data_IF_511691431337
#
_entry.id   IF_511691431337
#
_cell.length_a   1.000
_cell.length_b   1.000
_cell.length_c   1.000
_cell.angle_alpha   90.00
_cell.angle_beta   90.00
_cell.angle_gamma   90.00
#
_symmetry.space_group_name_H-M   'P 1'
#
loop_
_entity.id
_entity.type
_entity.pdbx_description
1 polymer ?
#
# COMPACT_ATOMS: atom_id res chain seq x y z
N UNK A 1 -3.80 -31.42 17.69
CA UNK A 1 -4.02 -31.73 16.55
C UNK A 1 -2.73 -31.49 15.50
N UNK A 2 -2.18 -32.53 15.07
CA UNK A 2 -1.19 -31.90 13.94
C UNK A 2 -1.91 -31.81 12.46
N UNK A 3 -2.47 -30.74 12.27
CA UNK A 3 -2.78 -30.93 10.70
C UNK A 3 -1.31 -30.47 10.41
N UNK A 4 -0.95 -31.85 9.66
CA UNK A 4 0.37 -31.12 8.42
C UNK A 4 -0.47 -30.41 7.50
N UNK A 5 -0.23 -29.26 7.43
CA UNK A 5 -0.16 -28.02 6.27
C UNK A 5 0.23 -28.27 5.40
N UNK A 6 -0.14 -28.83 4.15
CA UNK A 6 0.77 -28.90 2.93
C UNK A 6 0.94 -27.63 1.93
N UNK A 7 1.69 -26.74 1.68
CA UNK A 7 1.48 -25.70 1.06
C UNK A 7 1.44 -26.02 -0.56
N UNK A 8 2.03 -26.40 -0.87
CA UNK A 8 1.90 -27.56 -1.94
C UNK A 8 0.73 -28.05 -2.79
N UNK A 9 -0.76 -28.55 -1.74
CA UNK A 9 -1.60 -28.97 -2.55
C UNK A 9 -2.69 -27.86 -3.71
N UNK A 10 -3.01 -28.92 -4.87
CA UNK A 10 -4.12 -28.05 -5.43
C UNK A 10 -5.03 -27.60 -4.52
N UNK A 11 -5.12 -26.24 -5.06
CA UNK A 11 -6.90 -25.91 -4.15
C UNK A 11 -7.31 -25.05 -5.04
N UNK A 12 -8.92 -25.62 -4.99
CA UNK A 12 -9.72 -24.26 -6.02
C UNK A 12 -10.08 -22.88 -5.11
N UNK A 13 -10.89 -22.30 -5.72
CA UNK A 13 -10.84 -20.71 -4.92
C UNK A 13 -11.38 -20.54 -3.80
N UNK A 14 -12.10 -21.12 -3.70
CA UNK A 14 -12.26 -21.19 -2.11
C UNK A 14 -11.48 -22.06 -1.39
N UNK A 15 -11.43 -22.96 -1.49
CA UNK A 15 -10.28 -23.47 -0.68
C UNK A 15 -8.77 -22.83 -0.57
N UNK A 16 -8.43 -21.98 -1.52
CA UNK A 16 -7.63 -20.75 -1.17
C UNK A 16 -7.76 -20.01 -0.12
N UNK A 17 -9.16 -19.55 -0.64
CA UNK A 17 -9.86 -18.65 0.41
C UNK A 17 -9.63 -18.78 1.69
N UNK A 18 -10.10 -20.12 2.24
CA UNK A 18 -10.81 -20.42 3.31
C UNK A 18 -9.27 -21.00 3.98
N UNK A 19 -8.60 -21.17 3.13
CA UNK A 19 -7.18 -22.08 3.89
C UNK A 19 -6.50 -20.60 4.17
N UNK A 20 -6.52 -19.77 3.93
CA UNK A 20 -6.15 -18.25 4.27
C UNK A 20 -6.69 -18.02 5.70
N UNK A 21 -8.11 -17.74 5.66
CA UNK A 21 -8.63 -17.52 6.78
C UNK A 21 -8.06 -18.53 7.84
N UNK A 22 -8.41 -19.78 7.49
CA UNK A 22 -7.71 -20.61 8.61
C UNK A 22 -6.28 -20.46 9.07
N UNK A 23 -5.73 -20.20 8.25
CA UNK A 23 -3.91 -19.83 8.10
C UNK A 23 -3.73 -18.46 9.40
N UNK A 24 -4.86 -17.59 9.20
CA UNK A 24 -5.24 -16.18 9.91
C UNK A 24 -5.46 -16.85 11.33
N UNK A 25 -6.56 -17.44 11.44
CA UNK A 25 -7.24 -17.91 12.74
C UNK A 25 -6.00 -18.57 13.46
N UNK A 26 -4.94 -19.62 13.09
CA UNK A 26 -4.19 -20.32 14.08
C UNK A 26 -2.92 -19.90 14.19
N UNK A 27 -2.27 -18.70 13.18
CA UNK A 27 -1.20 -18.58 13.37
C UNK A 27 -1.04 -17.13 13.65
N UNK A 28 -2.25 -15.95 13.61
CA UNK A 28 -2.43 -14.89 14.01
C UNK A 28 -1.50 -14.08 14.78
N UNK A 29 -1.33 -15.11 15.83
CA UNK A 29 0.23 -14.60 16.99
C UNK A 29 1.52 -14.61 16.56
N UNK A 30 1.43 -15.41 15.93
CA UNK A 30 3.36 -15.70 15.06
C UNK A 30 3.30 -15.33 14.21
N UNK A 31 2.49 -14.62 13.36
CA UNK A 31 2.26 -13.75 12.09
C UNK A 31 2.61 -12.06 12.96
N UNK A 32 1.87 -11.71 13.68
CA UNK A 32 2.04 -10.42 14.29
C UNK A 32 3.29 -10.03 15.14
N UNK A 33 3.66 -11.56 15.98
CA UNK A 33 5.33 -11.22 16.33
C UNK A 33 6.09 -10.81 15.60
N UNK A 34 6.06 -11.69 14.59
CA UNK A 34 6.91 -11.45 13.63
C UNK A 34 7.41 -9.83 12.79
N UNK A 35 5.63 -9.25 12.68
CA UNK A 35 5.80 -8.02 12.03
C UNK A 35 5.24 -6.52 12.69
N UNK A 36 4.87 -7.15 14.08
CA UNK A 36 4.49 -5.78 14.30
C UNK A 36 5.43 -4.57 14.73
N UNK A 37 6.44 -4.81 15.19
CA UNK A 37 7.54 -3.61 15.02
C UNK A 37 7.75 -3.01 14.02
N UNK A 38 7.74 -3.45 12.88
CA UNK A 38 7.94 -2.97 11.44
C UNK A 38 6.88 -2.79 10.94
N UNK A 39 5.48 -2.83 11.42
CA UNK A 39 3.79 -2.34 10.83
C UNK A 39 3.92 -0.81 11.86
N UNK A 40 4.16 -0.96 13.27
CA UNK A 40 4.71 0.40 13.79
C UNK A 40 5.40 1.13 13.31
N UNK A 41 7.02 0.77 12.90
CA UNK A 41 7.67 1.99 12.30
C UNK A 41 7.05 2.29 10.95
N UNK A 42 6.65 1.69 10.13
CA UNK A 42 6.18 1.95 8.83
C UNK A 42 4.88 2.81 9.10
N UNK A 43 3.66 2.58 10.01
CA UNK A 43 2.72 3.04 10.38
C UNK A 43 2.54 4.84 10.65
N UNK A 44 4.19 4.75 11.73
CA UNK A 44 4.78 6.00 12.42
C UNK A 44 4.96 6.84 10.93
N UNK A 45 6.03 6.30 10.39
CA UNK A 45 6.36 7.12 8.86
C UNK A 45 5.42 7.40 8.22
N UNK A 46 4.39 6.53 7.61
CA UNK A 46 3.38 7.02 7.20
C UNK A 46 2.54 8.23 8.04
N UNK A 47 2.24 8.27 9.12
CA UNK A 47 1.37 9.65 9.96
C UNK A 47 2.36 10.55 9.69
N UNK A 48 3.95 10.54 9.58
CA UNK A 48 4.47 11.76 9.66
C UNK A 48 4.26 12.18 8.21
N UNK A 49 4.38 11.49 7.32
CA UNK A 49 4.23 12.29 5.91
C UNK A 49 2.67 12.62 5.85
N UNK A 50 2.07 12.01 6.43
CA UNK A 50 0.26 12.56 6.81
C UNK A 50 0.31 13.87 6.99
N UNK A 51 0.81 13.78 8.46
CA UNK A 51 1.25 15.31 9.48
C UNK A 51 1.77 16.00 8.31
N UNK A 52 3.05 16.60 7.37
CA UNK A 52 3.41 17.03 6.78
C UNK A 52 3.00 17.46 5.39
N UNK A 53 1.89 16.80 4.83
CA UNK A 53 0.91 16.46 3.51
C UNK A 53 0.00 17.56 4.56
N UNK A 54 -0.18 17.61 5.67
CA UNK A 54 -1.71 18.34 6.02
C UNK A 54 -1.08 19.82 6.21
N UNK A 55 0.06 19.53 7.18
CA UNK A 55 0.95 20.92 6.96
C UNK A 55 1.11 21.92 6.09
N UNK A 56 1.83 21.43 5.01
CA UNK A 56 2.04 21.59 3.28
C UNK A 56 0.24 22.45 2.35
N UNK A 57 -0.58 21.71 3.45
CA UNK A 57 -1.85 22.06 2.90
C UNK A 57 -2.52 22.59 3.01
N UNK A 58 -2.00 23.56 4.72
CA UNK A 58 -2.57 24.31 5.50
C UNK A 58 -1.84 25.50 4.98
N UNK A 59 -0.46 25.55 4.77
CA UNK A 59 0.43 26.41 4.66
C UNK A 59 0.36 27.20 4.03
N UNK A 60 -0.07 26.20 2.60
CA UNK A 60 0.47 27.00 1.04
C UNK A 60 -0.89 26.59 0.24
N UNK A 61 -1.36 25.43 -0.38
CA UNK A 61 -2.90 24.99 -1.09
C UNK A 61 -3.80 25.98 -0.74
N UNK A 62 -4.68 25.54 0.90
CA UNK A 62 -5.70 26.66 1.29
C UNK A 62 -5.68 27.33 1.13
N UNK A 63 -4.34 28.83 1.66
CA UNK A 63 -4.63 30.03 1.12
C UNK A 63 -4.24 30.19 -0.19
N UNK A 64 -3.55 29.72 -0.92
CA UNK A 64 -3.77 30.04 -2.37
C UNK A 64 -4.92 29.71 -3.47
N UNK A 65 -5.49 28.85 -2.52
CA UNK A 65 -7.30 28.55 -2.76
C UNK A 65 -8.06 29.94 -2.77
N UNK A 66 -7.91 30.28 -1.40
CA UNK A 66 -8.80 31.31 -1.04
C UNK A 66 -8.52 32.97 -1.60
N UNK A 67 -7.30 33.01 -1.89
CA UNK A 67 -6.96 33.94 -2.53
C UNK A 67 -7.06 34.08 -4.11
N UNK A 68 -7.03 32.95 -4.78
CA UNK A 68 -7.87 32.77 -5.63
C UNK A 68 -8.98 33.11 -6.17
N UNK A 69 -9.59 32.47 -4.76
CA UNK A 69 -11.38 32.86 -4.69
C UNK A 69 -11.55 34.14 -4.55
N UNK A 70 -11.23 35.04 -4.27
CA UNK A 70 -10.93 36.51 -3.28
C UNK A 70 -10.85 37.39 -4.70
N UNK A 71 -10.28 36.62 -5.75
CA UNK A 71 -9.86 37.74 -7.08
C UNK A 71 -8.47 38.43 -6.95
N UNK A 72 -7.58 37.83 -6.05
CA UNK A 72 -6.02 37.67 -6.18
C UNK A 72 -5.35 37.79 -7.50
N UNK A 73 -4.16 38.73 -7.50
CA UNK A 73 -3.28 38.57 -8.69
C UNK A 73 -2.41 37.33 -8.22
N UNK A 74 -2.56 36.69 -9.98
CA UNK A 74 -1.94 35.40 -9.91
C UNK A 74 -0.64 35.11 -9.68
N UNK A 75 0.24 36.19 -9.56
CA UNK A 75 1.36 36.04 -8.79
C UNK A 75 1.62 36.18 -7.10
N UNK A 76 0.20 36.81 -6.86
CA UNK A 76 0.24 36.51 -5.54
C UNK A 76 -0.29 35.29 -4.88
N UNK A 77 -1.41 34.45 -5.84
CA UNK A 77 -1.84 33.20 -5.39
C UNK A 77 -0.40 32.49 -5.83
N UNK A 78 0.30 32.64 -6.78
CA UNK A 78 1.26 31.84 -7.19
C UNK A 78 2.30 32.07 -6.08
N UNK A 79 2.57 32.84 -5.48
CA UNK A 79 3.86 32.93 -4.11
C UNK A 79 3.05 32.49 -2.87
N UNK A 80 1.85 32.23 -2.54
CA UNK A 80 1.41 31.57 -1.12
C UNK A 80 1.53 29.53 -2.04
N UNK A 81 0.93 29.55 -3.21
CA UNK A 81 1.24 28.10 -3.39
C UNK A 81 2.64 27.57 -3.37
N UNK A 82 3.32 27.91 -3.70
CA UNK A 82 4.40 27.69 -3.66
C UNK A 82 5.65 27.28 -2.28
N UNK A 83 5.53 25.97 -2.61
CA UNK A 83 6.28 25.79 -0.87
C UNK A 83 7.98 25.86 -0.91
N UNK A 84 8.44 26.15 0.00
CA UNK A 84 9.95 26.32 0.15
C UNK A 84 10.80 24.89 -0.27
N UNK A 85 11.91 25.29 -0.76
CA UNK A 85 12.68 23.82 -0.61
C UNK A 85 13.05 23.14 0.41
N UNK A 86 12.91 23.57 1.74
CA UNK A 86 12.90 23.02 3.03
C UNK A 86 11.61 21.75 3.11
N UNK A 87 10.61 22.18 2.63
CA UNK A 87 9.00 21.84 2.59
C UNK A 87 9.64 20.83 1.69
N UNK A 88 9.97 21.01 0.70
CA UNK A 88 9.64 19.40 -0.68
C UNK A 88 11.20 18.68 -0.51
N UNK A 89 12.08 18.74 0.14
CA UNK A 89 13.03 17.62 1.06
C UNK A 89 12.30 16.91 1.96
N UNK A 90 11.13 17.76 3.04
CA UNK A 90 10.81 16.75 3.89
C UNK A 90 9.55 16.26 3.40
N UNK A 91 8.98 16.37 2.68
CA UNK A 91 8.38 15.46 1.80
C UNK A 91 8.73 14.49 1.19
N UNK A 92 9.66 14.42 0.16
CA UNK A 92 10.70 13.48 -0.48
C UNK A 92 11.47 12.68 0.81
N UNK A 93 11.63 13.32 1.73
CA UNK A 93 12.17 12.09 2.63
C UNK A 93 11.50 11.20 3.46
N UNK A 94 9.81 12.43 3.92
CA UNK A 94 8.80 11.20 4.24
C UNK A 94 8.84 10.04 3.40
N UNK A 95 8.07 10.60 2.57
CA UNK A 95 7.80 10.24 1.34
C UNK A 95 8.71 8.59 1.54
N UNK A 96 10.20 8.32 0.89
CA UNK A 96 10.98 7.42 1.34
C UNK A 96 11.49 6.51 2.16
N UNK A 97 11.02 7.41 3.50
CA UNK A 97 10.93 6.48 4.69
C UNK A 97 9.86 5.77 4.77
N UNK A 98 8.29 5.84 4.02
CA UNK A 98 7.63 5.63 4.47
C UNK A 98 7.61 4.49 3.39
N UNK A 99 7.82 4.38 2.43
CA UNK A 99 7.72 3.58 1.06
C UNK A 99 8.63 2.67 1.47
N UNK A 100 9.92 3.04 1.73
CA UNK A 100 11.11 1.65 2.67
C UNK A 100 11.03 0.78 3.53
N UNK A 101 10.42 1.59 4.43
CA UNK A 101 9.55 0.80 5.90
C UNK A 101 8.13 -0.09 5.23
N UNK A 102 7.70 0.36 4.21
CA UNK A 102 6.63 -0.57 3.71
C UNK A 102 7.35 -1.51 2.88
N UNK A 103 7.87 -1.30 1.97
CA UNK A 103 9.10 -2.25 1.19
C UNK A 103 9.48 -3.64 2.09
N UNK A 104 10.09 -2.67 2.98
CA UNK A 104 10.48 -4.42 3.90
C UNK A 104 9.43 -4.87 4.84
N UNK A 105 8.19 -4.30 4.92
CA UNK A 105 6.87 -5.22 5.82
C UNK A 105 6.99 -6.33 5.01
N UNK A 106 6.51 -5.96 3.65
CA UNK A 106 6.22 -6.54 2.64
C UNK A 106 7.03 -7.76 2.37
N UNK A 107 8.44 -7.30 2.12
CA UNK A 107 9.42 -8.30 1.81
C UNK A 107 9.88 -9.54 3.27
N UNK A 108 9.55 -8.87 4.04
CA UNK A 108 9.09 -9.85 5.57
C UNK A 108 7.99 -10.82 5.31
N UNK A 109 6.94 -10.18 5.21
CA UNK A 109 5.99 -11.12 4.77
C UNK A 109 5.89 -12.06 3.51
N UNK A 110 6.79 -12.09 2.85
CA UNK A 110 7.07 -12.60 1.69
C UNK A 110 8.36 -14.05 2.23
N UNK A 111 9.16 -13.19 2.79
CA UNK A 111 9.92 -14.26 3.20
C UNK A 111 9.70 -15.27 4.31
N UNK A 112 8.19 -14.91 4.91
CA UNK A 112 7.79 -15.48 6.10
C UNK A 112 6.70 -16.65 5.35
N UNK A 113 6.56 -16.37 4.18
CA UNK A 113 5.56 -17.30 3.37
C UNK A 113 6.21 -18.45 2.47
N UNK A 114 7.83 -17.81 2.21
CA UNK A 114 8.60 -18.86 1.24
C UNK A 114 8.93 -19.68 2.71
N UNK A 115 9.55 -19.46 4.10
CA UNK A 115 10.00 -19.87 4.82
C UNK A 115 8.83 -21.01 5.50
N UNK A 116 7.48 -20.94 5.37
CA UNK A 116 6.26 -21.30 5.68
C UNK A 116 6.17 -22.53 4.85
N UNK A 117 6.01 -22.37 3.62
CA UNK A 117 6.13 -23.36 1.99
C UNK A 117 7.37 -24.34 2.29
N UNK A 118 8.78 -23.75 2.56
CA UNK A 118 9.34 -24.78 2.58
C UNK A 118 9.75 -25.73 3.63
N UNK A 119 9.00 -25.42 5.01
CA UNK A 119 9.15 -26.15 6.21
C UNK A 119 8.41 -26.85 6.31
N UNK A 120 7.00 -26.92 5.32
CA UNK A 120 5.55 -27.37 5.78
C UNK A 120 4.98 -27.46 6.79
N UNK A 121 5.58 -26.50 7.64
CA UNK A 121 5.29 -26.19 9.56
C UNK A 121 5.06 -24.85 9.70
N UNK A 122 4.55 -24.66 10.74
CA UNK A 122 4.45 -22.81 10.51
C UNK A 122 5.80 -22.84 12.01
N UNK A 123 6.83 -21.53 10.67
CA UNK A 123 8.23 -21.30 11.54
C UNK A 123 7.72 -20.76 12.81
N UNK A 124 8.56 -20.76 13.39
CA UNK A 124 8.81 -19.78 14.77
C UNK A 124 8.82 -18.42 14.30
N UNK A 125 8.60 -17.59 15.20
CA UNK A 125 8.21 -16.15 14.91
C UNK A 125 9.60 -16.12 14.60
N UNK A 126 9.63 -14.79 13.10
CA UNK A 126 10.76 -14.13 12.99
C UNK A 126 11.54 -13.63 13.61
N UNK A 127 12.95 -13.21 13.83
CA UNK A 127 13.99 -12.73 14.97
C UNK A 127 13.18 -11.23 14.54
N UNK A 128 13.54 -10.05 15.05
CA UNK A 128 13.73 -8.68 14.92
C UNK A 128 14.83 -8.23 14.02
N UNK A 129 15.66 -9.10 14.11
CA UNK A 129 16.90 -8.63 13.17
C UNK A 129 16.44 -8.74 11.97
N UNK A 130 16.85 -7.43 10.70
CA UNK A 130 16.75 -7.51 9.64
C UNK A 130 17.60 -8.82 8.88
N UNK A 131 17.29 -9.55 8.19
CA UNK A 131 17.86 -10.56 7.42
C UNK A 131 18.42 -10.26 6.16
N UNK A 132 19.50 -10.40 5.35
CA UNK A 132 19.73 -10.51 4.38
C UNK A 132 18.79 -10.69 2.74
N UNK A 133 17.82 -12.13 3.32
CA UNK A 133 16.94 -12.77 2.80
C UNK A 133 15.57 -11.94 2.43
N UNK A 134 15.37 -10.75 3.66
CA UNK A 134 14.09 -10.03 3.96
C UNK A 134 14.59 -8.75 3.05
N UNK A 135 15.50 -8.20 3.09
CA UNK A 135 16.13 -6.99 1.86
C UNK A 135 15.93 -7.73 0.80
N UNK A 136 16.40 -8.54 0.26
CA UNK A 136 16.35 -8.85 -1.48
C UNK A 136 14.57 -9.06 -1.56
N UNK A 137 13.81 -9.52 -0.29
CA UNK A 137 12.35 -10.09 -0.57
C UNK A 137 11.98 -8.43 -0.97
N UNK A 138 12.02 -7.07 -0.06
CA UNK A 138 11.54 -5.54 -0.40
C UNK A 138 11.98 -5.33 -0.84
N UNK A 139 13.53 -5.60 -1.82
CA UNK A 139 14.11 -5.04 -2.79
C UNK A 139 13.37 -5.32 -4.61
N UNK A 140 12.85 -6.63 -4.27
CA UNK A 140 12.23 -7.29 -5.30
C UNK A 140 10.51 -6.32 -5.40
N UNK A 141 10.05 -6.13 -4.60
CA UNK A 141 8.89 -5.56 -3.94
C UNK A 141 8.80 -4.11 -4.65
N UNK A 142 10.24 -3.67 -4.18
CA UNK A 142 10.07 -2.19 -4.88
C UNK A 142 10.38 -2.11 -5.83
N UNK A 143 11.02 -3.04 -7.02
CA UNK A 143 11.77 -2.79 -8.30
C UNK A 143 9.96 -2.75 -8.68
N UNK A 144 8.80 -4.05 -8.30
CA UNK A 144 7.68 -4.13 -8.70
C UNK A 144 6.92 -2.70 -9.00
N UNK A 145 6.87 -2.21 -7.71
CA UNK A 145 6.17 -0.88 -7.32
C UNK A 145 6.61 0.24 -8.34
N UNK A 146 8.08 -0.08 -8.28
CA UNK A 146 8.46 1.31 -9.24
C UNK A 146 8.08 1.76 -10.66
N UNK A 147 7.86 0.14 -11.04
CA UNK A 147 7.89 0.00 -12.60
C UNK A 147 6.37 0.21 -12.77
N UNK A 148 5.67 -0.60 -11.69
CA UNK A 148 4.28 -0.41 -12.22
C UNK A 148 3.71 1.01 -11.71
N UNK A 149 4.04 1.53 -10.64
CA UNK A 149 4.02 2.94 -10.12
C UNK A 149 4.45 3.58 -11.43
N UNK A 150 5.59 4.02 -12.00
CA UNK A 150 5.78 4.53 -13.19
C UNK A 150 4.57 4.97 -14.30
N UNK A 151 4.51 3.31 -14.51
CA UNK A 151 3.39 3.02 -15.48
C UNK A 151 2.19 3.59 -15.29
N UNK A 152 1.18 3.66 -14.15
CA UNK A 152 0.37 4.10 -13.44
C UNK A 152 0.35 6.01 -13.46
N UNK A 153 1.45 5.95 -12.87
CA UNK A 153 1.48 7.35 -13.27
C UNK A 153 1.66 7.93 -14.54
N UNK A 154 2.30 7.69 -15.60
CA UNK A 154 2.27 7.89 -17.05
C UNK A 154 1.20 7.78 -17.56
N UNK A 155 0.03 6.41 -17.48
CA UNK A 155 -0.84 6.75 -17.78
C UNK A 155 -2.00 7.50 -17.11
N UNK A 156 -2.32 8.19 -15.93
CA UNK A 156 -2.95 8.80 -15.03
C UNK A 156 -2.56 10.26 -15.68
N UNK A 157 -1.50 10.76 -16.23
CA UNK A 157 -1.09 11.85 -17.06
C UNK A 157 -1.64 11.82 -17.96
N UNK A 158 -1.54 11.02 -18.95
CA UNK A 158 -2.05 10.40 -20.41
C UNK A 158 -3.46 10.94 -20.14
N UNK A 159 -4.50 10.20 -19.18
CA UNK A 159 -5.56 10.43 -18.91
C UNK A 159 -6.13 11.68 -18.70
N UNK A 160 -5.55 12.30 -17.55
CA UNK A 160 -5.63 13.60 -17.16
C UNK A 160 -5.61 14.57 -18.56
N UNK A 161 -4.68 14.28 -19.00
CA UNK A 161 -4.16 15.11 -20.30
C UNK A 161 -5.76 15.19 -21.42
N UNK A 162 -6.20 14.18 -21.50
CA UNK A 162 -7.14 13.56 -22.67
C UNK A 162 -8.52 14.58 -21.92
N UNK A 163 -8.21 14.40 -20.66
CA UNK A 163 -9.58 14.51 -19.95
C UNK A 163 -10.07 16.00 -20.08
N UNK A 164 -8.48 17.15 -19.85
CA UNK A 164 -8.51 18.06 -19.98
C UNK A 164 -8.71 18.16 -21.31
N UNK A 165 -8.57 17.90 -22.35
CA UNK A 165 -8.81 18.07 -24.01
C UNK A 165 -9.96 18.11 -24.87
N UNK A 166 -10.13 16.78 -24.21
CA UNK A 166 -11.54 16.22 -24.67
C UNK A 166 -12.62 16.26 -24.41
N UNK A 167 -12.47 15.28 -23.14
CA UNK A 167 -13.55 15.25 -22.38
C UNK A 167 -13.40 15.01 -20.62
N UNK A 168 -13.95 15.52 -20.04
CA UNK A 168 -14.14 15.40 -18.22
C UNK A 168 -14.63 13.71 -17.98
N UNK A 169 -15.37 13.16 -19.05
CA UNK A 169 -15.74 11.69 -18.82
C UNK A 169 -14.88 10.89 -18.52
N UNK A 170 -13.58 11.45 -19.28
CA UNK A 170 -12.52 10.42 -19.71
C UNK A 170 -11.78 10.11 -18.48
N UNK A 171 -11.97 11.21 -17.42
CA UNK A 171 -11.37 10.85 -16.16
C UNK A 171 -12.26 9.90 -15.25
N UNK A 172 -13.20 9.69 -16.11
CA UNK A 172 -13.85 8.26 -15.54
C UNK A 172 -12.81 6.79 -15.75
N UNK A 173 -11.95 6.82 -16.77
CA UNK A 173 -11.09 5.85 -16.87
C UNK A 173 -10.00 5.57 -16.07
N UNK A 174 -9.55 7.18 -14.98
CA UNK A 174 -8.78 6.58 -13.86
C UNK A 174 -9.00 5.96 -12.58
N UNK A 175 -10.48 5.65 -12.08
CA UNK A 175 -11.08 4.72 -11.24
C UNK A 175 -10.61 3.26 -11.74
N UNK A 176 -11.05 2.78 -12.90
CA UNK A 176 -10.92 1.71 -13.35
C UNK A 176 -9.18 1.36 -13.74
N UNK A 177 -8.54 2.25 -14.24
CA UNK A 177 -6.52 2.32 -14.06
C UNK A 177 -6.18 2.12 -12.64
N UNK A 178 -6.77 2.39 -11.34
CA UNK A 178 -6.17 2.23 -10.47
C UNK A 178 -6.18 0.62 -9.88
N UNK A 179 -8.07 0.62 -10.34
CA UNK A 179 -7.81 -0.73 -9.59
C UNK A 179 -7.49 -2.17 -10.58
N UNK A 180 -7.43 -1.95 -12.12
CA UNK A 180 -6.26 -2.53 -12.66
C UNK A 180 -4.62 -2.79 -12.32
N UNK A 181 -4.45 -1.89 -12.28
CA UNK A 181 -2.65 -2.11 -11.84
C UNK A 181 -2.67 -2.05 -10.24
N UNK A 182 -3.75 -1.69 -9.76
CA UNK A 182 -3.85 -2.29 -7.88
C UNK A 182 -3.36 -3.67 -7.73
N UNK A 183 -4.83 -4.38 -8.78
CA UNK A 183 -4.98 -5.54 -8.67
C UNK A 183 -3.14 -6.30 -9.12
N UNK A 184 -2.84 -5.75 -10.07
CA UNK A 184 -1.83 -6.41 -11.11
C UNK A 184 -0.57 -6.05 -10.20
N UNK A 185 -0.07 -4.87 -9.23
CA UNK A 185 0.78 -5.26 -8.30
C UNK A 185 0.96 -6.19 -7.43
N UNK A 186 -0.63 -5.97 -6.64
CA UNK A 186 -0.27 -7.20 -5.36
C UNK A 186 -0.12 -8.59 -5.96
N UNK A 187 -0.44 -9.04 -7.20
CA UNK A 187 0.20 -10.36 -7.36
C UNK A 187 1.38 -10.30 -8.83
N UNK A 188 1.81 -9.33 -8.69
CA UNK A 188 3.31 -9.34 -9.18
C UNK A 188 4.21 -9.30 -8.14
N UNK A 189 3.90 -8.40 -6.80
CA UNK A 189 4.81 -8.55 -5.30
C UNK A 189 4.73 -10.16 -5.21
N UNK A 190 3.90 -11.25 -5.15
CA UNK A 190 4.39 -12.17 -4.69
C UNK A 190 4.48 -13.42 -5.89
N UNK A 191 4.26 -12.85 -7.14
CA UNK A 191 5.40 -13.57 -8.28
C UNK A 191 6.45 -13.52 -8.25
N UNK A 192 6.82 -12.23 -8.70
CA UNK A 192 8.47 -12.04 -8.15
C UNK A 192 8.98 -12.15 -7.00
N UNK A 193 8.46 -11.65 -5.90
CA UNK A 193 9.07 -11.57 -4.45
C UNK A 193 9.25 -13.05 -3.54
N UNK A 194 8.58 -13.84 -4.02
CA UNK A 194 9.04 -15.37 -3.88
C UNK A 194 10.58 -16.13 -4.64
N UNK A 195 10.89 -14.92 -5.39
CA UNK A 195 12.07 -15.16 -6.53
C UNK A 195 11.91 -16.07 -7.08
N UNK A 196 10.82 -16.93 -7.50
CA UNK A 196 10.36 -18.06 -8.43
C UNK A 196 10.29 -17.49 -10.18
N UNK A 197 10.51 -16.36 -11.05
CA UNK A 197 10.28 -15.44 -11.99
C UNK A 197 10.92 -14.61 -12.27
N UNK A 198 11.74 -14.03 -13.73
CA UNK A 198 12.01 -13.46 -13.95
C UNK A 198 11.01 -11.36 -13.68
N UNK A 199 11.61 -10.69 -13.57
CA UNK A 199 10.80 -9.48 -13.59
C UNK A 199 9.51 -9.09 -14.38
N UNK A 200 10.29 -9.20 -16.06
CA UNK A 200 9.21 -9.27 -16.73
C UNK A 200 8.46 -10.14 -16.83
N UNK A 201 9.06 -11.39 -16.70
CA UNK A 201 7.65 -12.51 -17.03
C UNK A 201 6.81 -12.14 -15.83
N UNK A 202 7.11 -11.89 -14.48
CA UNK A 202 5.81 -11.66 -13.57
C UNK A 202 5.17 -10.43 -13.89
N UNK A 203 5.81 -9.85 -14.14
CA UNK A 203 4.80 -8.66 -14.43
C UNK A 203 3.94 -8.48 -15.68
N UNK A 204 4.55 -9.18 -16.27
CA UNK A 204 3.13 -10.07 -17.58
C UNK A 204 2.39 -10.81 -17.21
N UNK A 205 2.29 -11.48 -16.56
CA UNK A 205 2.12 -12.72 -15.86
C UNK A 205 0.58 -11.71 -15.17
N UNK A 206 0.95 -10.61 -14.23
CA UNK A 206 0.12 -10.20 -13.38
C UNK A 206 -0.71 -9.34 -14.32
N UNK A 207 -0.50 -8.65 -15.21
CA UNK A 207 -0.99 -8.00 -16.20
C UNK A 207 -2.09 -8.23 -16.82
N UNK A 208 -1.66 -9.64 -17.14
CA UNK A 208 -2.35 -10.44 -18.69
C UNK A 208 -3.54 -11.64 -17.95
N UNK A 209 -2.61 -12.70 -17.78
CA UNK A 209 -3.19 -13.55 -17.99
C UNK A 209 -3.41 -14.49 -16.56
N UNK A 210 -3.14 -14.16 -14.82
CA UNK A 210 -3.02 -14.20 -14.03
C UNK A 210 -4.27 -13.05 -13.46
N UNK A 211 -4.84 -12.08 -14.17
CA UNK A 211 -5.20 -11.04 -13.72
C UNK A 211 -6.81 -10.38 -13.12
N UNK A 212 -7.42 -11.67 -13.95
CA UNK A 212 -8.61 -11.30 -13.91
C UNK A 212 -8.98 -12.82 -12.66
N UNK A 213 -8.58 -13.84 -12.67
CA UNK A 213 -8.95 -14.91 -10.83
C UNK A 213 -7.98 -13.90 -10.15
N UNK A 214 -6.61 -13.72 -10.07
CA UNK A 214 -6.02 -12.85 -8.65
C UNK A 214 -6.71 -11.56 -8.40
N UNK A 215 -7.24 -11.05 -9.35
CA UNK A 215 -8.66 -10.02 -9.01
C UNK A 215 -9.53 -10.44 -8.11
N UNK A 216 -10.38 -11.64 -8.94
CA UNK A 216 -11.25 -12.31 -7.66
C UNK A 216 -11.66 -13.00 -6.43
N UNK A 217 -9.73 -13.24 -6.49
CA UNK A 217 -9.20 -13.73 -5.31
C UNK A 217 -9.47 -12.34 -3.93
N UNK A 218 -8.70 -11.32 -4.70
CA UNK A 218 -8.46 -9.99 -4.33
C UNK A 218 -9.76 -9.67 -3.64
N UNK A 219 -10.89 -9.31 -4.74
CA UNK A 219 -12.11 -8.88 -4.39
C UNK A 219 -12.65 -9.30 -2.95
N UNK A 220 -12.51 -10.53 -3.35
CA UNK A 220 -13.29 -11.67 -2.44
C UNK A 220 -12.71 -11.53 -0.32
N UNK A 221 -11.46 -11.60 -0.38
CA UNK A 221 -10.18 -11.18 0.55
C UNK A 221 -10.73 -10.09 0.72
N UNK A 222 -10.37 -8.05 -0.16
CA UNK A 222 -10.43 -7.07 0.81
C UNK A 222 -11.93 -6.64 0.94
N UNK A 223 -12.73 -7.07 0.41
CA UNK A 223 -14.24 -6.86 0.72
C UNK A 223 -14.55 -6.68 2.74
N UNK A 224 -14.07 -8.07 2.88
CA UNK A 224 -14.44 -7.61 4.74
C UNK A 224 -13.26 -6.92 5.33
N UNK A 225 -12.18 -6.57 5.01
CA UNK A 225 -11.03 -5.99 5.45
C UNK A 225 -11.37 -4.34 4.81
N UNK A 226 -12.11 -3.90 3.68
CA UNK A 226 -12.63 -3.11 3.34
C UNK A 226 -13.27 -2.13 4.22
N UNK A 227 -14.16 -2.55 4.57
CA UNK A 227 -14.83 -2.18 5.92
C UNK A 227 -13.92 -1.52 7.00
N UNK A 228 -12.98 -2.30 7.49
CA UNK A 228 -12.05 -2.24 8.39
C UNK A 228 -10.61 -1.14 8.37
N UNK A 229 -10.14 -1.02 6.79
CA UNK A 229 -9.74 0.08 6.20
C UNK A 229 -10.51 1.42 6.49
N UNK A 230 -11.23 1.54 5.56
CA UNK A 230 -12.44 2.52 5.83
C UNK A 230 -12.37 3.13 7.00
N UNK A 231 -12.87 1.96 8.32
CA UNK A 231 -13.02 3.03 9.45
C UNK A 231 -11.71 3.40 9.88
N UNK A 232 -10.66 2.55 9.69
CA UNK A 232 -9.00 2.90 10.34
C UNK A 232 -8.79 4.45 9.46
N UNK A 233 -9.36 4.26 8.09
CA UNK A 233 -8.45 6.22 7.28
C UNK A 233 -9.86 6.98 7.93
N UNK A 234 -10.69 6.83 8.66
CA UNK A 234 -11.78 8.01 9.59
C UNK A 234 -10.23 8.82 10.42
N UNK A 235 -9.37 8.16 10.80
CA UNK A 235 -8.17 8.75 11.76
C UNK A 235 -8.29 10.48 11.00
N UNK A 236 -7.14 9.42 9.73
CA UNK A 236 -6.43 10.96 8.98
C UNK A 236 -7.80 11.74 8.10
N UNK A 237 -8.98 11.38 7.79
CA UNK A 237 -9.56 12.30 7.27
C UNK A 237 -10.74 13.15 8.08
N UNK A 238 -10.79 12.83 9.39
CA UNK A 238 -11.27 13.53 10.48
C UNK A 238 -9.80 14.88 11.02
N UNK A 239 -8.97 13.85 10.64
CA UNK A 239 -7.59 15.59 10.86
C UNK A 239 -8.02 16.14 9.89
N UNK A 240 -7.85 15.43 8.36
CA UNK A 240 -8.25 16.99 7.24
C UNK A 240 -9.05 17.83 7.93
N UNK A 241 -10.12 17.00 8.21
CA UNK A 241 -11.60 18.03 8.32
C UNK A 241 -11.53 19.16 9.47
N UNK A 242 -10.70 18.69 10.60
CA UNK A 242 -10.42 19.59 11.71
C UNK A 242 -9.19 20.94 11.48
N UNK A 243 -8.06 20.22 10.60
CA UNK A 243 -7.66 20.66 9.78
C UNK A 243 -8.05 22.20 8.77
N UNK A 244 -8.87 21.76 7.80
CA UNK A 244 -9.56 22.95 6.86
C UNK A 244 -9.91 23.80 7.99
N UNK A 245 -11.03 23.46 9.14
CA UNK A 245 -11.86 24.14 9.61
C UNK A 245 -11.14 25.29 11.00
N UNK A 246 -10.14 24.40 11.16
CA UNK A 246 -8.81 25.72 11.98
C UNK A 246 -8.40 26.62 10.83
N UNK A 247 -7.90 26.35 9.55
CA UNK A 247 -7.25 27.16 9.14
C UNK A 247 -8.50 28.03 8.40
N UNK A 248 -9.60 28.53 8.44
CA UNK A 248 -10.69 28.55 7.84
C UNK A 248 -11.27 29.72 9.14
N UNK A 249 -11.47 29.11 10.21
CA UNK A 249 -11.11 30.04 11.01
C UNK A 249 -10.18 31.56 11.52
N UNK A 250 -9.23 31.09 10.94
CA UNK A 250 -7.60 31.70 11.36
C UNK A 250 -7.72 32.51 10.49
N UNK A 251 -8.02 32.39 8.93
CA UNK A 251 -8.42 33.10 7.59
C UNK A 251 -9.67 34.00 8.21
N UNK A 252 -10.55 33.82 9.01
CA UNK A 252 -11.64 34.71 9.33
C UNK A 252 -11.09 35.73 10.18
N UNK A 253 -9.76 35.29 11.08
CA UNK A 253 -9.38 36.51 12.24
C UNK A 253 -9.71 35.77 13.26
N UNK A 254 -10.29 34.75 13.27
CA UNK A 254 -10.64 34.18 14.59
C UNK A 254 -9.03 32.95 15.42
N UNK A 255 -8.35 33.50 15.85
CA UNK A 255 -7.40 33.33 16.39
C UNK A 255 -7.26 32.04 17.15
N UNK A 256 -7.86 31.53 17.42
CA UNK A 256 -8.36 29.99 18.14
C UNK A 256 -7.66 28.67 17.32
N UNK A 257 -5.76 29.24 17.54
CA UNK A 257 -4.85 27.98 16.76
C UNK A 257 -5.55 26.53 17.54
N UNK A 258 -4.79 25.15 16.40
CA UNK A 258 -5.04 24.35 17.44
C UNK A 258 -5.06 24.21 18.20
N UNK A 259 -5.41 22.93 19.38
CA UNK A 259 -5.05 22.79 20.83
C UNK A 259 -3.94 22.21 21.04
N UNK A 260 -2.98 22.64 21.40
CA UNK A 260 -1.81 21.95 21.67
C UNK A 260 -2.01 20.53 22.26
N UNK A 261 -1.05 19.49 21.45
CA UNK A 261 -1.45 18.30 22.04
C UNK A 261 -2.09 17.19 20.98
N UNK A 262 -3.29 18.03 20.14
CA UNK A 262 -3.73 17.61 19.41
C UNK A 262 -2.92 17.46 17.86
N UNK A 263 -1.93 17.44 17.27
CA UNK A 263 -1.05 17.11 16.29
C UNK A 263 -0.59 15.61 16.93
N UNK A 264 -0.09 15.62 18.23
CA UNK A 264 1.13 14.47 18.56
C UNK A 264 -0.95 13.52 19.28
N UNK A 265 -1.79 13.63 19.09
CA UNK A 265 -3.24 12.70 19.10
C UNK A 265 -3.34 12.23 17.56
N UNK A 266 -3.56 13.15 16.90
CA UNK A 266 -3.83 12.31 15.34
C UNK A 266 -2.32 11.59 14.88
N UNK A 267 -1.19 12.08 15.24
CA UNK A 267 -0.19 11.10 15.00
C UNK A 267 -0.25 9.78 15.94
N UNK A 268 -0.95 9.88 16.78
CA UNK A 268 -0.87 8.37 17.64
C UNK A 268 -1.58 7.72 16.88
N UNK A 269 -2.86 8.87 16.84
CA UNK A 269 -4.01 7.41 15.92
C UNK A 269 -4.01 7.29 14.61
N UNK A 270 -3.57 8.31 14.26
CA UNK A 270 -3.09 7.90 12.24
C UNK A 270 -1.85 6.57 12.27
N UNK A 271 -0.77 6.70 13.32
CA UNK A 271 0.28 5.30 13.70
C UNK A 271 -0.54 4.20 13.44
N UNK A 272 -1.75 4.16 14.41
CA UNK A 272 -2.65 3.05 14.28
C UNK A 272 -2.90 2.47 13.52
N UNK A 273 -3.76 3.37 13.19
CA UNK A 273 -4.55 3.30 11.63
C UNK A 273 -3.69 3.08 10.07
N UNK A 274 -2.99 3.67 9.94
CA UNK A 274 -1.72 2.99 8.98
C UNK A 274 -1.35 1.85 8.86
N UNK A 275 -0.30 1.59 10.29
CA UNK A 275 -0.03 0.19 10.83
C UNK A 275 -1.62 -1.01 10.52
N UNK A 276 -2.67 -0.59 10.73
CA UNK A 276 -3.62 -1.64 10.63
C UNK A 276 -3.94 -1.54 9.28
N UNK A 277 -3.99 -0.40 8.81
CA UNK A 277 -3.99 -0.79 6.78
C UNK A 277 -3.03 -1.44 6.35
N UNK A 278 -1.87 -1.17 6.55
CA UNK A 278 -0.79 -1.73 6.52
C UNK A 278 -0.43 -3.34 6.46
N UNK A 279 -1.34 -4.39 7.74
CA UNK A 279 -1.21 -5.01 8.18
C UNK A 279 -1.94 -6.14 7.61
N UNK A 280 -3.56 -5.60 7.28
CA UNK A 280 -4.52 -5.78 5.92
C UNK A 280 -3.74 -6.20 4.90
N UNK A 281 -3.10 -5.30 4.31
CA UNK A 281 -2.42 -5.45 3.06
C UNK A 281 -1.65 -6.55 3.05
N UNK A 282 -0.66 -6.37 4.12
CA UNK A 282 0.51 -7.84 4.24
C UNK A 282 -0.17 -9.24 4.29
N UNK A 283 -1.52 -9.45 4.50
CA UNK A 283 -2.27 -10.57 4.72
C UNK A 283 -3.16 -10.95 3.99
N UNK A 284 -3.31 -9.92 3.23
CA UNK A 284 -4.17 -10.42 1.40
C UNK A 284 -2.65 -11.15 0.73
N UNK A 285 -1.41 -11.24 0.74
CA UNK A 285 -0.32 -12.03 0.39
C UNK A 285 -0.28 -13.15 0.13
N UNK A 286 -0.98 -13.69 1.46
CA UNK A 286 -1.02 -15.23 1.60
C UNK A 286 -1.81 -15.98 0.91
N UNK A 287 -3.08 -15.35 0.66
CA UNK A 287 -4.41 -16.27 -0.17
C UNK A 287 -3.67 -16.55 -1.38
N UNK A 288 -3.00 -15.00 -2.30
CA UNK A 288 -2.61 -15.27 -3.40
C UNK A 288 -1.43 -16.06 -3.42
N UNK A 289 -0.61 -16.43 -2.11
CA UNK A 289 0.56 -17.43 -2.51
C UNK A 289 -0.24 -18.74 -2.18
N UNK A 290 -1.37 -19.19 -2.00
CA UNK A 290 -1.24 -20.70 -1.48
C UNK A 290 -2.41 -20.75 -2.84
N UNK A 291 -2.55 -20.11 -4.08
CA UNK A 291 -3.48 -19.90 -5.26
C UNK A 291 -2.66 -20.71 -6.24
N UNK A 292 -2.81 -21.92 -6.52
CA UNK A 292 -2.81 -22.61 -7.76
C UNK A 292 -2.25 -22.24 -8.32
N UNK A 293 -2.74 -21.32 -9.41
CA UNK A 293 -2.40 -20.88 -10.63
C UNK A 293 -1.16 -19.61 -10.44
N UNK A 294 -1.05 -19.62 -9.24
CA UNK A 294 0.24 -18.27 -9.15
C UNK A 294 1.58 -19.66 -8.87
N UNK A 295 1.24 -20.26 -7.90
CA UNK A 295 2.69 -21.47 -7.65
C UNK A 295 2.47 -22.37 -9.35
N UNK A 296 1.70 -22.50 -10.33
CA UNK A 296 1.97 -23.07 -11.45
C UNK A 296 2.90 -22.41 -12.74
N UNK A 297 2.16 -20.80 -12.43
CA UNK A 297 2.79 -19.63 -13.31
C UNK A 297 4.07 -19.34 -12.58
N UNK A 298 4.84 -19.89 -11.49
CA UNK A 298 6.24 -19.98 -10.80
C UNK A 298 6.92 -21.26 -10.95
N UNK A 299 6.02 -22.13 -11.16
CA UNK A 299 7.06 -23.51 -11.76
C UNK A 299 7.59 -23.50 -12.85
N UNK A 300 9.23 -23.46 -13.07
CA UNK A 300 10.14 -23.99 -14.09
C UNK A 300 9.33 -24.57 -15.02
N UNK A 301 9.45 -24.40 -17.11
CA UNK A 301 9.21 -25.45 -17.63
C UNK A 301 9.92 -26.68 -17.78
N UNK A 302 10.47 -26.97 -16.61
CA UNK A 302 11.42 -28.27 -16.96
C UNK A 302 10.45 -29.40 -17.21
N UNK A 303 9.38 -29.11 -17.15
CA UNK A 303 8.79 -30.84 -17.78
C UNK A 303 8.03 -30.70 -19.05
N UNK A 304 8.13 -29.45 -19.70
CA UNK A 304 7.66 -30.20 -21.41
C UNK A 304 8.74 -30.05 -22.29
N UNK A 305 10.03 -30.54 -21.41
CA UNK A 305 11.06 -30.61 -22.58
C UNK A 305 11.46 -32.54 -22.25
N UNK A 306 11.04 -33.09 -21.76
CA UNK A 306 10.50 -34.55 -21.81
C UNK A 306 9.04 -34.96 -22.62
N UNK A 307 8.61 -34.28 -23.52
CA UNK A 307 7.60 -35.06 -24.26
C UNK A 307 7.79 -35.08 -25.42
#
# INVERSE_FOLDING_TARGET
>A
MNTKWTFHKERNLQEAIADGWRFLAIYWRAYFKSLWCYLLLAGSACALLWQLLMDALMQHALPALRLSQAGADSEVVKAAAWPDWTWLLYLITGTLLSLSLGWLCLGRTLHLIERTAQAERLVRPLRLSLQACECSAARRVALTDCVLGTLMLALAAGIGYAAWKWSVWVALLLPLLLIYIGAATTTARVLYGLGQLSPGRALLLALGRCWGRTFVVQLLLFFPFALLCVAAALAPMSQLGVWCAATDSWLLGDGLGLPQGLALLYFALNTVAFSFILLCHTWMLWPLALYPYVQHAAQPEAETCQA
#
